data_IF_395795513566
#
_entry.id   IF_395795513566
#
_cell.length_a   1.000
_cell.length_b   1.000
_cell.length_c   1.000
_cell.angle_alpha   90.00
_cell.angle_beta   90.00
_cell.angle_gamma   90.00
#
_symmetry.space_group_name_H-M   'P 1'
#
loop_
_entity.id
_entity.type
_entity.pdbx_description
1 polymer ?
#
# COMPACT_ATOMS: atom_id res chain seq x y z
N UNK A 1 -20.25 12.71 -6.16
CA UNK A 1 -19.52 12.64 -4.77
C UNK A 1 -18.29 13.43 -4.12
N UNK A 2 -17.22 13.14 -5.73
CA UNK A 2 -16.02 13.70 -5.24
C UNK A 2 -15.85 15.61 -4.73
N UNK A 3 -17.25 16.31 -5.70
CA UNK A 3 -17.66 17.70 -5.60
C UNK A 3 -17.88 17.95 -3.91
N UNK A 4 -18.56 16.92 -3.04
CA UNK A 4 -18.96 16.97 -2.05
C UNK A 4 -17.96 17.11 -0.90
N UNK A 5 -16.77 16.60 -0.80
CA UNK A 5 -15.95 16.66 0.10
C UNK A 5 -15.13 18.43 -0.05
N UNK A 6 -14.70 18.83 -0.98
CA UNK A 6 -14.22 20.13 -1.61
C UNK A 6 -15.39 21.41 -0.94
N UNK A 7 -16.74 20.72 -0.89
CA UNK A 7 -17.48 21.80 -0.27
C UNK A 7 -18.09 21.52 1.35
N UNK A 8 -17.15 20.53 1.80
CA UNK A 8 -17.28 20.50 3.45
C UNK A 8 -15.85 20.78 4.31
N UNK A 9 -14.97 20.67 3.27
CA UNK A 9 -13.73 21.12 3.78
C UNK A 9 -12.22 21.64 2.63
N UNK A 10 -11.72 22.36 2.56
CA UNK A 10 -10.65 22.68 1.96
C UNK A 10 -9.54 21.46 1.40
N UNK A 11 -9.35 20.94 0.53
CA UNK A 11 -8.22 19.49 0.48
C UNK A 11 -6.79 20.42 0.10
N UNK A 12 -6.09 20.18 0.91
CA UNK A 12 -4.90 20.68 0.80
C UNK A 12 -3.96 19.92 -0.73
N UNK A 13 -4.02 18.69 0.10
CA UNK A 13 -3.50 17.61 -0.79
C UNK A 13 -3.78 16.21 -0.89
N UNK A 14 -3.55 15.17 -2.31
CA UNK A 14 -4.55 13.96 -2.30
C UNK A 14 -2.58 12.86 -2.19
N UNK A 15 -2.20 12.38 -1.81
CA UNK A 15 -1.84 11.36 -2.07
C UNK A 15 -2.05 9.90 -2.61
N UNK A 16 -1.61 9.85 -3.70
CA UNK A 16 -1.72 8.62 -4.41
C UNK A 16 -0.72 7.49 -4.38
N UNK A 17 -0.98 6.62 -3.80
CA UNK A 17 -0.25 5.48 -3.50
C UNK A 17 0.09 4.62 -4.60
N UNK A 18 1.38 4.50 -5.60
CA UNK A 18 1.46 3.59 -6.27
C UNK A 18 2.17 2.39 -6.15
N UNK A 19 1.73 1.10 -6.54
CA UNK A 19 2.15 -0.35 -6.53
C UNK A 19 2.17 -0.86 -7.97
N UNK A 20 2.93 -1.17 -8.70
CA UNK A 20 2.74 -2.27 -9.33
C UNK A 20 1.89 -3.81 -8.97
N UNK A 21 0.89 -3.72 -10.08
CA UNK A 21 -0.06 -4.42 -10.36
C UNK A 21 0.04 -6.21 -9.78
N UNK A 22 1.36 -6.39 -10.34
CA UNK A 22 1.87 -7.61 -10.80
C UNK A 22 2.20 -8.07 -8.74
N UNK A 23 2.70 -6.93 -7.96
CA UNK A 23 3.12 -7.13 -6.65
C UNK A 23 1.67 -7.15 -6.14
N UNK A 24 0.89 -6.05 -6.17
CA UNK A 24 -0.46 -6.27 -5.43
C UNK A 24 -0.81 -7.21 -5.27
N UNK A 25 -1.18 -8.28 -6.97
CA UNK A 25 -1.48 -9.57 -6.65
C UNK A 25 -1.09 -10.55 -5.92
N UNK A 26 0.28 -10.60 -5.75
CA UNK A 26 1.15 -11.38 -5.16
C UNK A 26 0.63 -11.28 -3.37
N UNK A 27 0.82 -10.22 -3.01
CA UNK A 27 0.47 -9.74 -2.05
C UNK A 27 -0.84 -10.14 -2.05
N UNK A 28 -1.87 -10.00 -1.81
CA UNK A 28 -3.37 -10.80 -1.83
C UNK A 28 -2.90 -11.96 -1.51
N UNK A 29 -2.65 -12.83 -2.61
CA UNK A 29 -2.53 -14.06 -2.30
C UNK A 29 -1.33 -14.48 -1.44
N UNK A 30 -0.57 -13.61 -0.72
CA UNK A 30 0.35 -14.27 0.04
C UNK A 30 -0.40 -13.86 1.70
N UNK A 31 -1.98 -12.85 1.49
CA UNK A 31 -2.17 -12.39 2.91
C UNK A 31 -2.55 -13.81 3.88
N UNK A 32 -2.48 -13.39 5.04
CA UNK A 32 -2.67 -14.81 6.08
C UNK A 32 -3.66 -14.24 7.18
N UNK A 33 -4.39 -14.67 7.80
CA UNK A 33 -4.93 -14.41 9.08
C UNK A 33 -5.11 -15.51 9.86
N UNK A 34 -4.33 -15.41 11.28
CA UNK A 34 -4.28 -16.08 12.18
C UNK A 34 -5.59 -16.24 12.71
N UNK A 35 -6.23 -17.60 12.67
CA UNK A 35 -7.46 -17.88 13.46
C UNK A 35 -7.36 -17.89 14.90
N UNK A 36 -6.54 -17.72 15.84
CA UNK A 36 -6.32 -17.68 16.83
C UNK A 36 -6.36 -16.48 17.56
N UNK A 37 -5.19 -15.34 16.80
CA UNK A 37 -5.30 -13.73 17.56
C UNK A 37 -5.57 -13.23 16.14
N UNK A 38 -6.30 -13.29 15.22
CA UNK A 38 -6.75 -12.49 14.66
C UNK A 38 -5.81 -11.76 13.75
N UNK A 39 -4.92 -11.43 13.63
CA UNK A 39 -3.55 -10.51 13.47
C UNK A 39 -3.55 -11.20 12.27
N UNK A 40 -3.06 -10.17 10.84
CA UNK A 40 -2.82 -10.30 9.55
C UNK A 40 -1.16 -10.37 8.90
N UNK A 41 -0.97 -11.52 8.58
CA UNK A 41 0.41 -11.61 8.09
C UNK A 41 0.70 -11.27 6.51
N UNK A 42 1.75 -11.51 5.88
CA UNK A 42 1.85 -12.02 3.87
C UNK A 42 2.97 -12.65 4.59
N UNK A 43 2.91 -13.96 3.65
CA UNK A 43 3.57 -14.48 2.97
C UNK A 43 4.74 -14.22 1.84
N UNK A 44 4.56 -13.59 1.35
CA UNK A 44 5.04 -12.81 -0.02
C UNK A 44 6.16 -12.33 0.29
N UNK A 45 7.03 -12.73 -0.53
CA UNK A 45 8.55 -12.40 -0.57
C UNK A 45 8.73 -11.44 -1.95
N UNK A 46 8.54 -10.30 -1.89
CA UNK A 46 8.43 -9.35 -3.11
C UNK A 46 10.00 -9.14 -3.33
N UNK A 47 10.81 -9.90 -4.41
CA UNK A 47 11.99 -9.53 -4.96
C UNK A 47 12.01 -9.34 -6.55
N UNK A 48 11.59 -8.25 -6.90
CA UNK A 48 11.46 -8.05 -8.21
C UNK A 48 12.94 -7.28 -8.65
N UNK A 49 13.49 -7.47 -10.20
CA UNK A 49 13.94 -6.54 -10.21
C UNK A 49 14.18 -5.88 -11.30
N UNK A 50 15.10 -4.91 -11.67
CA UNK A 50 14.10 -3.95 -12.70
C UNK A 50 14.40 -4.70 -14.13
N UNK A 51 13.45 -3.88 -14.75
CA UNK A 51 13.44 -4.45 -15.70
C UNK A 51 12.27 -3.41 -16.64
N UNK A 52 12.66 -3.55 -17.80
CA UNK A 52 11.41 -2.48 -18.52
C UNK A 52 11.39 -0.73 -18.34
N UNK A 53 12.83 -0.34 -17.69
CA UNK A 53 12.62 0.70 -17.21
C UNK A 53 11.93 1.10 -16.03
N UNK A 54 11.30 -0.11 -15.13
CA UNK A 54 10.86 0.18 -13.91
C UNK A 54 12.20 -0.55 -12.63
N UNK A 55 12.07 0.48 -11.83
CA UNK A 55 13.31 0.19 -10.46
C UNK A 55 12.97 -1.16 -9.93
N UNK A 56 14.05 -1.59 -9.42
CA UNK A 56 13.78 -3.14 -8.57
C UNK A 56 12.95 -2.47 -7.32
N UNK A 57 12.03 -3.74 -6.61
CA UNK A 57 11.12 -3.50 -5.24
C UNK A 57 11.97 -4.45 -4.55
N UNK A 58 12.21 -4.46 -3.67
CA UNK A 58 12.03 -5.30 -2.68
C UNK A 58 11.20 -4.96 -1.35
N UNK A 59 10.38 -6.19 -1.08
CA UNK A 59 9.48 -6.27 0.21
C UNK A 59 9.39 -7.59 0.76
N UNK A 60 10.12 -7.61 2.17
CA UNK A 60 10.24 -8.45 2.87
C UNK A 60 8.52 -9.07 3.26
N UNK A 61 8.49 -10.23 3.78
CA UNK A 61 7.34 -11.06 4.37
C UNK A 61 6.99 -10.58 5.96
N UNK A 62 5.95 -10.20 5.98
CA UNK A 62 5.48 -10.20 7.20
C UNK A 62 4.92 -11.29 8.27
N UNK A 63 5.99 -12.10 8.54
CA UNK A 63 6.11 -13.40 8.93
C UNK A 63 5.40 -13.78 10.39
N UNK A 64 4.60 -15.31 10.69
CA UNK A 64 3.86 -14.69 11.92
C UNK A 64 4.94 -15.89 13.09
N UNK A 65 4.66 -15.41 14.27
CA UNK A 65 5.78 -16.01 15.32
C UNK A 65 4.94 -17.59 14.88
N UNK A 66 6.00 -18.28 16.01
CA UNK A 66 5.86 -19.77 15.80
C UNK A 66 4.61 -20.33 16.61
N UNK A 67 3.86 -19.13 17.27
CA UNK A 67 2.15 -20.09 17.88
C UNK A 67 1.17 -19.70 17.05
N UNK A 68 1.11 -18.82 15.65
CA UNK A 68 0.41 -18.53 15.13
C UNK A 68 0.63 -19.25 13.77
N UNK A 69 1.69 -20.27 13.09
CA UNK A 69 2.25 -20.62 12.22
C UNK A 69 1.17 -21.58 11.30
N UNK A 70 1.03 -22.21 12.33
CA UNK A 70 0.01 -23.74 12.33
C UNK A 70 -1.53 -23.49 12.43
N UNK A 71 -1.89 -21.97 12.66
CA UNK A 71 -3.19 -21.09 12.65
C UNK A 71 -3.96 -20.42 11.34
N UNK A 72 -2.57 -20.24 10.31
CA UNK A 72 -2.90 -19.40 9.56
C UNK A 72 -3.98 -19.97 8.45
N UNK A 73 -4.77 -19.16 8.23
CA UNK A 73 -6.32 -19.10 6.96
C UNK A 73 -5.71 -18.13 5.90
N UNK A 74 -6.04 -18.64 4.95
CA UNK A 74 -6.49 -17.55 3.62
C UNK A 74 -7.81 -16.84 3.75
N UNK A 75 -7.87 -15.86 3.11
CA UNK A 75 -9.56 -15.73 2.84
C UNK A 75 -9.92 -16.42 1.24
N UNK A 76 -11.15 -16.64 1.25
CA UNK A 76 -11.38 -17.57 0.16
C UNK A 76 -11.83 -16.11 -0.87
N UNK A 77 -11.49 -14.93 -0.61
CA UNK A 77 -11.27 -13.85 -1.72
C UNK A 77 -10.12 -13.85 -2.39
N UNK A 78 -9.14 -14.42 -1.98
CA UNK A 78 -7.52 -14.17 -2.44
C UNK A 78 -7.54 -15.58 -3.33
N UNK A 79 -8.09 -15.26 -4.28
CA UNK A 79 -7.68 -15.53 -5.85
C UNK A 79 -7.64 -14.22 -6.60
N UNK A 80 -6.07 -14.97 -7.99
CA UNK A 80 -5.95 -14.10 -8.74
C UNK A 80 -6.69 -13.63 -9.60
N UNK A 81 -7.94 -14.64 -10.16
CA UNK A 81 -9.06 -13.74 -10.65
C UNK A 81 -10.29 -12.63 -10.22
N UNK A 82 -10.48 -12.67 -8.38
CA UNK A 82 -11.03 -12.12 -7.73
C UNK A 82 -10.28 -10.73 -7.35
N UNK A 83 -9.19 -10.76 -6.88
CA UNK A 83 -7.76 -9.83 -7.48
C UNK A 83 -7.95 -9.11 -8.00
N UNK A 84 -7.56 -9.50 -9.53
CA UNK A 84 -7.14 -8.43 -10.49
C UNK A 84 -9.08 -7.92 -10.92
N UNK A 85 -10.50 -8.58 -10.49
CA UNK A 85 -11.21 -7.89 -11.04
C UNK A 85 -11.57 -7.15 -9.76
N UNK A 86 -11.29 -7.14 -8.37
CA UNK A 86 -11.11 -6.18 -7.48
C UNK A 86 -10.18 -4.79 -7.73
N UNK A 87 -9.22 -5.04 -8.36
CA UNK A 87 -8.24 -3.82 -9.06
C UNK A 87 -8.39 -2.85 -9.97
N UNK A 88 -9.62 -4.08 -10.80
CA UNK A 88 -10.12 -3.15 -12.50
C UNK A 88 -11.10 -2.89 -11.75
N UNK A 89 -11.90 -2.93 -10.68
CA UNK A 89 -13.53 -2.18 -10.43
C UNK A 89 -12.54 -0.68 -9.38
N UNK A 90 -11.92 -0.81 -8.38
CA UNK A 90 -11.41 -0.07 -7.79
C UNK A 90 -11.19 1.24 -9.19
N UNK A 91 -10.00 0.44 -9.85
CA UNK A 91 -9.31 1.60 -11.03
C UNK A 91 -10.44 2.67 -11.63
N UNK A 92 -11.73 1.94 -11.84
CA UNK A 92 -12.82 2.36 -12.65
C UNK A 92 -13.32 2.87 -11.67
N UNK A 93 -13.40 3.31 -10.14
CA UNK A 93 -14.14 3.79 -9.02
C UNK A 93 -13.23 4.98 -8.62
N UNK A 94 -11.94 4.74 -8.88
CA UNK A 94 -10.76 5.42 -8.01
C UNK A 94 -10.51 6.87 -9.39
N UNK A 95 -10.25 6.29 -10.59
CA UNK A 95 -10.26 7.21 -11.50
C UNK A 95 -10.75 8.98 -11.76
N UNK A 96 -12.34 9.03 -11.75
CA UNK A 96 -12.64 9.90 -11.42
C UNK A 96 -12.50 11.06 -10.33
N UNK A 97 -12.32 10.17 -9.07
CA UNK A 97 -11.37 10.78 -7.63
C UNK A 97 -9.96 11.29 -8.50
N UNK A 98 -9.16 10.84 -8.88
CA UNK A 98 -7.68 11.23 -9.38
C UNK A 98 -7.83 12.32 -10.09
N UNK A 99 -8.42 11.89 -11.21
CA UNK A 99 -8.65 12.80 -12.45
C UNK A 99 -9.22 14.13 -11.68
N UNK A 100 -10.23 14.33 -11.44
CA UNK A 100 -11.11 15.57 -10.70
C UNK A 100 -9.93 16.25 -9.56
N UNK A 101 -9.17 16.05 -8.60
CA UNK A 101 -8.26 16.23 -7.87
C UNK A 101 -7.05 16.57 -8.72
N UNK A 102 -6.44 15.90 -9.83
CA UNK A 102 -5.19 16.09 -10.31
C UNK A 102 -5.57 17.15 -11.64
N UNK A 103 -6.95 17.54 -11.77
CA UNK A 103 -7.10 18.68 -12.47
C UNK A 103 -6.95 20.36 -11.73
N UNK A 104 -7.06 20.07 -10.30
CA UNK A 104 -6.72 21.17 -9.62
C UNK A 104 -5.47 21.16 -9.32
N UNK A 105 -4.62 20.09 -9.63
CA UNK A 105 -2.91 20.50 -9.17
C UNK A 105 -2.69 20.13 -7.43
N UNK A 106 -3.54 19.02 -6.90
CA UNK A 106 -3.69 18.77 -5.59
C UNK A 106 -2.93 17.02 -5.19
N UNK A 107 -2.90 16.95 -6.40
CA UNK A 107 -2.54 15.12 -6.55
C UNK A 107 -0.82 14.90 -6.48
N UNK A 108 -0.20 14.39 -5.40
CA UNK A 108 0.94 13.65 -5.03
C UNK A 108 0.96 12.44 -5.77
N UNK A 109 1.69 12.08 -6.14
CA UNK A 109 1.89 10.76 -7.39
C UNK A 109 2.90 10.26 -6.30
N UNK A 110 3.09 8.79 -5.25
CA UNK A 110 3.82 7.84 -5.04
C UNK A 110 4.26 6.82 -5.38
N UNK A 111 5.10 6.23 -6.17
CA UNK A 111 5.56 5.21 -6.43
C UNK A 111 6.29 4.76 -5.32
N UNK A 112 5.65 3.36 -4.64
CA UNK A 112 6.11 2.73 -3.35
C UNK A 112 7.63 2.06 -3.90
N UNK A 113 9.32 2.32 -3.45
CA UNK A 113 10.14 2.41 -3.75
C UNK A 113 10.53 0.49 -3.71
N UNK A 114 9.97 0.16 -2.32
CA UNK A 114 10.11 -0.89 -1.86
C UNK A 114 9.04 -1.12 -0.61
N UNK A 115 9.89 -1.87 0.71
CA UNK A 115 8.76 -2.32 1.76
C UNK A 115 8.52 -0.84 2.71
N UNK A 116 8.35 -1.09 4.14
CA UNK A 116 7.70 0.14 5.02
C UNK A 116 9.38 0.45 5.13
N UNK A 117 10.52 0.13 5.60
CA UNK A 117 11.50 0.10 5.88
C UNK A 117 11.98 1.34 4.74
N UNK A 118 11.52 0.90 3.35
CA UNK A 118 12.04 2.15 2.07
C UNK A 118 11.62 3.03 1.58
N UNK A 119 10.31 3.02 2.21
CA UNK A 119 8.69 4.04 1.77
C UNK A 119 8.42 4.80 2.45
N UNK A 120 8.64 4.70 3.44
CA UNK A 120 8.23 5.16 4.66
C UNK A 120 9.35 6.50 5.07
N UNK A 121 10.46 6.41 5.05
CA UNK A 121 10.89 7.65 5.01
C UNK A 121 10.68 8.46 3.92
N UNK A 122 11.25 7.72 2.38
CA UNK A 122 11.08 8.68 1.66
C UNK A 122 9.28 9.54 1.22
N UNK A 123 8.04 8.83 1.72
CA UNK A 123 6.83 9.53 2.18
C UNK A 123 7.34 10.58 3.10
N UNK A 124 7.78 10.44 4.02
CA UNK A 124 7.79 11.47 4.90
C UNK A 124 8.50 12.71 4.67
N UNK A 125 9.61 12.57 3.52
CA UNK A 125 10.56 13.21 3.17
C UNK A 125 9.75 14.65 1.94
N UNK A 126 8.91 13.50 0.76
CA UNK A 126 7.83 13.90 0.22
C UNK A 126 6.81 14.78 0.80
N UNK A 127 6.23 14.27 1.73
CA UNK A 127 5.40 15.09 2.34
C UNK A 127 5.78 16.42 3.58
N UNK A 128 7.27 16.54 3.35
CA UNK A 128 7.85 17.43 4.33
C UNK A 128 7.55 17.19 5.58
N UNK A 129 7.36 15.85 6.04
CA UNK A 129 7.27 15.61 7.64
C UNK A 129 8.38 15.17 8.65
N UNK A 130 8.59 15.46 9.73
CA UNK A 130 9.61 14.69 10.26
C UNK A 130 9.01 13.07 11.28
N UNK A 131 9.93 12.64 11.61
CA UNK A 131 9.66 10.99 11.88
C UNK A 131 9.35 11.17 13.66
N UNK A 132 8.38 11.43 14.24
CA UNK A 132 8.19 11.60 15.41
C UNK A 132 8.69 10.55 16.19
N UNK A 133 8.68 9.07 15.72
CA UNK A 133 9.83 7.90 16.24
C UNK A 133 10.90 8.16 16.69
N UNK A 134 11.60 8.72 15.57
CA UNK A 134 12.82 9.19 15.60
C UNK A 134 13.01 10.52 16.81
N UNK A 135 12.33 11.22 16.58
CA UNK A 135 12.39 12.50 17.80
C UNK A 135 11.98 12.03 19.11
N UNK A 136 11.12 10.88 19.44
CA UNK A 136 10.74 10.45 20.75
C UNK A 136 12.14 9.65 21.08
N UNK A 137 13.48 8.90 20.36
CA UNK A 137 14.44 8.15 20.62
C UNK A 137 15.58 8.91 20.44
N UNK A 138 15.40 10.42 19.86
CA UNK A 138 16.71 11.38 20.14
C UNK A 138 16.57 12.07 21.21
N UNK A 139 15.33 12.17 21.51
CA UNK A 139 14.81 13.01 22.71
C UNK A 139 14.55 11.86 24.31
N UNK A 140 15.05 10.61 24.13
CA UNK A 140 15.45 9.62 25.32
C UNK A 140 16.99 9.45 25.49
#
# INVERSE_FOLDING_TARGET
>A
AQEILDGVTDIDMVVNLKLREDIIVQKCLGRRICGQCGKNFNLACIDVKAENGLPPIYMSPLLPPNNCMSKLLTRDDDTEEVVRNRLRIYNEMSQPVEDFYQKQGKVLEFDLPGGIPESWPKLLDVLNLEDQQEMKLAAA
#
